data_IF_734456499819
#
_entry.id   IF_734456499819
#
_cell.length_a   1.000
_cell.length_b   1.000
_cell.length_c   1.000
_cell.angle_alpha   90.00
_cell.angle_beta   90.00
_cell.angle_gamma   90.00
#
_symmetry.space_group_name_H-M   'P 1'
#
loop_
_entity.id
_entity.type
_entity.pdbx_description
1 polymer ?
#
# COMPACT_ATOMS: atom_id res chain seq x y z
N UNK A 1 16.64 4.41 -8.43
CA UNK A 1 15.54 3.79 -8.71
C UNK A 1 14.97 3.34 -7.09
N UNK A 2 13.91 4.04 -6.47
CA UNK A 2 12.87 3.71 -5.74
C UNK A 2 12.78 2.12 -5.20
N UNK A 3 12.54 1.78 -4.04
CA UNK A 3 12.82 0.58 -4.05
C UNK A 3 10.92 0.25 -3.96
N UNK A 4 10.34 1.17 -3.92
CA UNK A 4 8.65 0.86 -3.73
C UNK A 4 8.13 1.85 -4.98
N UNK A 5 7.14 1.22 -5.06
CA UNK A 5 6.18 1.86 -6.09
C UNK A 5 5.01 3.05 -5.26
N UNK A 6 4.90 4.39 -5.65
CA UNK A 6 4.24 5.21 -5.26
C UNK A 6 2.28 5.04 -6.00
N UNK A 7 1.63 4.55 -5.53
CA UNK A 7 0.41 4.65 -5.42
C UNK A 7 -0.51 5.04 -5.18
N UNK A 8 -1.44 5.33 -5.63
CA UNK A 8 -2.85 6.45 -5.29
C UNK A 8 -4.28 5.19 -4.56
N UNK A 9 -3.82 5.36 -3.59
CA UNK A 9 -5.75 5.34 -2.78
C UNK A 9 -6.82 5.56 -3.63
N UNK A 10 -7.16 4.71 -3.81
CA UNK A 10 -8.88 4.65 -5.06
C UNK A 10 -10.50 4.81 -3.91
N UNK A 11 -10.03 4.09 -3.02
CA UNK A 11 -11.30 4.11 -2.00
C UNK A 11 -10.50 3.21 -0.31
N UNK A 12 -11.69 4.03 0.34
CA UNK A 12 -11.18 3.67 2.09
C UNK A 12 -12.43 3.25 2.51
N UNK A 13 -12.39 2.13 3.07
CA UNK A 13 -13.94 1.97 3.96
C UNK A 13 -13.53 1.37 5.67
N UNK A 14 -14.12 1.84 6.13
CA UNK A 14 -13.97 1.84 7.80
C UNK A 14 -15.12 0.54 8.22
N UNK A 15 -14.70 -0.49 8.42
CA UNK A 15 -14.99 -1.55 9.05
C UNK A 15 -15.46 -1.38 10.68
N UNK A 16 -14.85 -0.87 11.38
CA UNK A 16 -15.06 -0.69 12.95
C UNK A 16 -14.11 0.81 13.03
N UNK A 17 -14.10 1.00 14.48
CA UNK A 17 -13.02 2.04 15.20
C UNK A 17 -11.82 2.17 14.49
N UNK A 18 -11.18 0.29 14.93
CA UNK A 18 -10.02 -0.33 14.36
C UNK A 18 -9.74 -1.04 13.54
N UNK A 19 -10.51 -1.18 12.79
CA UNK A 19 -10.05 -1.94 11.76
C UNK A 19 -10.97 -1.42 10.00
N UNK A 20 -10.35 -1.38 9.14
CA UNK A 20 -10.37 -0.71 7.65
C UNK A 20 -9.43 -1.48 6.72
N UNK A 21 -10.07 -1.20 5.48
CA UNK A 21 -9.86 -1.49 3.97
C UNK A 21 -9.42 -0.61 3.57
N UNK A 22 -8.31 -0.61 2.28
CA UNK A 22 -8.70 0.37 1.15
C UNK A 22 -7.47 -0.13 0.25
N UNK A 23 -7.80 0.43 -1.03
CA UNK A 23 -7.78 -0.44 -2.46
C UNK A 23 -7.28 0.96 -3.06
N UNK A 24 -5.48 0.19 -3.68
CA UNK A 24 -4.57 1.47 -4.50
C UNK A 24 -4.80 1.15 -5.73
N UNK A 25 -4.02 2.08 -7.14
CA UNK A 25 -3.58 1.57 -8.05
C UNK A 25 -2.13 0.68 -7.86
N UNK A 26 -2.56 -0.21 -9.10
CA UNK A 26 -1.17 -1.05 -8.99
C UNK A 26 -0.32 -1.45 -10.40
N UNK A 27 0.89 -0.76 -10.17
CA UNK A 27 2.31 -0.81 -11.44
C UNK A 27 1.93 -1.81 -12.14
N UNK A 28 1.91 -1.98 -13.54
CA UNK A 28 1.74 -3.36 -13.86
C UNK A 28 2.81 -3.95 -13.86
N UNK A 29 4.04 -3.64 -13.59
CA UNK A 29 5.11 -4.63 -12.87
C UNK A 29 5.15 -5.22 -11.80
N UNK A 30 4.22 -4.90 -11.02
CA UNK A 30 4.02 -5.74 -9.93
C UNK A 30 2.74 -6.89 -10.06
N UNK A 31 3.50 -7.89 -9.90
CA UNK A 31 2.79 -9.41 -10.00
C UNK A 31 3.30 -10.36 -8.34
N UNK A 32 2.23 -10.92 -7.72
CA UNK A 32 2.25 -11.78 -6.79
C UNK A 32 1.48 -12.83 -6.95
N UNK A 33 1.65 -14.15 -6.84
CA UNK A 33 0.62 -15.59 -6.35
C UNK A 33 -0.55 -15.02 -5.18
N UNK A 34 -1.69 -15.43 -5.72
CA UNK A 34 -2.56 -15.53 -4.21
C UNK A 34 -2.28 -15.72 -3.17
N UNK A 35 -2.17 -15.20 -2.22
CA UNK A 35 -1.62 -15.76 -0.46
C UNK A 35 -0.32 -14.67 0.17
N UNK A 36 0.30 -14.26 -1.06
CA UNK A 36 1.45 -13.45 -0.46
C UNK A 36 1.09 -12.00 0.06
N UNK A 37 2.33 -11.80 0.84
CA UNK A 37 1.77 -10.22 1.53
C UNK A 37 3.55 -9.14 0.86
N UNK A 38 3.32 -8.24 1.06
CA UNK A 38 4.17 -6.94 1.07
C UNK A 38 4.16 -6.23 1.68
N UNK A 39 5.42 -5.46 1.68
CA UNK A 39 5.38 -4.19 2.69
C UNK A 39 4.75 -3.17 2.39
N UNK A 40 3.83 -1.93 2.68
CA UNK A 40 3.28 -1.15 2.72
C UNK A 40 3.89 0.13 3.20
N UNK A 41 3.42 1.58 3.45
CA UNK A 41 4.04 2.29 4.01
C UNK A 41 3.59 3.81 3.39
N UNK A 42 4.14 4.48 4.02
CA UNK A 42 3.85 6.56 3.87
C UNK A 42 5.38 6.83 3.93
N UNK A 43 5.46 7.82 3.31
CA UNK A 43 6.46 8.93 3.15
C UNK A 43 6.68 10.04 4.36
N UNK A 44 7.39 10.30 5.22
CA UNK A 44 7.61 10.58 6.16
C UNK A 44 8.59 11.54 6.47
N UNK A 45 8.45 12.93 6.20
CA UNK A 45 9.99 13.89 6.27
C UNK A 45 11.09 13.28 5.08
N UNK A 46 10.72 12.37 3.92
CA UNK A 46 11.46 12.24 3.15
C UNK A 46 11.96 10.57 3.36
N UNK A 47 11.07 9.92 4.46
CA UNK A 47 12.00 8.54 4.77
C UNK A 47 10.40 7.95 4.67
N UNK A 48 10.59 6.34 3.97
CA UNK A 48 9.56 5.46 3.87
C UNK A 48 9.73 4.94 5.50
N UNK A 49 8.47 5.15 5.97
CA UNK A 49 7.85 4.29 7.47
C UNK A 49 6.92 3.30 7.03
N UNK A 50 7.40 2.21 7.04
CA UNK A 50 6.89 0.46 6.15
C UNK A 50 6.13 0.07 7.57
N UNK A 51 5.50 -0.54 6.95
CA UNK A 51 4.21 -1.70 8.11
C UNK A 51 3.91 -2.80 6.87
#
# INVERSE_FOLDING_TARGET
>A
MSKFYEERVLSVHHWTDNLFSFRTTRDPAFRFRNGEFTMIGLEVEGRPLLR
#
